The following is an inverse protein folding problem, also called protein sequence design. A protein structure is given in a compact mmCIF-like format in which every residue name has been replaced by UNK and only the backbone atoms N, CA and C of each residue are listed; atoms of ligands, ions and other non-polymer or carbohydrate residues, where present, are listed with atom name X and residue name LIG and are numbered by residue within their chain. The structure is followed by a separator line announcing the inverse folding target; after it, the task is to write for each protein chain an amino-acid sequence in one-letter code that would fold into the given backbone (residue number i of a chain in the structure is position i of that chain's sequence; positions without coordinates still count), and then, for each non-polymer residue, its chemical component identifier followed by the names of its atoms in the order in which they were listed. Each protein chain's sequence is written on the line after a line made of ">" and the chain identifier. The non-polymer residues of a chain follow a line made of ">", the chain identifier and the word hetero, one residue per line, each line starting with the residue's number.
data_IF_676072503553
#
_entry.id   IF_676072503553
#
_cell.length_a   1.000
_cell.length_b   1.000
_cell.length_c   1.000
_cell.angle_alpha   90.00
_cell.angle_beta   90.00
_cell.angle_gamma   90.00
#
_symmetry.space_group_name_H-M   'P 1'
#
loop_
_entity.id
_entity.type
_entity.pdbx_description
1 polymer ?
#
# COMPACT_ATOMS: atom_id res chain seq x y z
N UNK A 1 11.64 -2.06 -19.19
CA UNK A 1 9.95 -2.09 -19.11
C UNK A 1 9.75 -2.65 -17.55
N UNK A 2 10.78 -3.00 -16.55
CA UNK A 2 10.13 -3.18 -15.53
C UNK A 2 10.38 -1.70 -14.62
N UNK A 3 11.03 -0.87 -14.95
CA UNK A 3 11.15 0.19 -14.62
C UNK A 3 9.74 1.21 -13.96
N UNK A 4 8.94 0.86 -14.70
CA UNK A 4 7.28 1.36 -14.68
C UNK A 4 6.55 0.64 -13.31
N UNK A 5 7.02 -0.32 -13.59
CA UNK A 5 6.30 -1.49 -12.17
C UNK A 5 6.86 -0.79 -10.74
N UNK A 6 8.48 -0.75 -11.16
CA UNK A 6 9.27 -0.57 -9.93
C UNK A 6 8.49 0.90 -9.86
N UNK A 7 8.58 1.86 -9.93
CA UNK A 7 7.96 3.56 -9.51
C UNK A 7 6.63 2.86 -8.98
N UNK A 8 6.26 2.42 -9.61
CA UNK A 8 4.27 2.53 -8.91
C UNK A 8 4.63 1.40 -7.96
N UNK A 9 5.44 0.31 -7.22
CA UNK A 9 5.26 -0.08 -6.35
C UNK A 9 6.58 0.95 -5.24
N UNK A 10 7.00 1.01 -5.80
CA UNK A 10 8.07 2.58 -4.91
C UNK A 10 6.81 3.83 -4.37
N UNK A 11 5.76 4.04 -5.41
CA UNK A 11 5.21 5.06 -4.88
C UNK A 11 4.06 4.13 -3.86
N UNK A 12 3.51 3.38 -4.04
CA UNK A 12 2.18 2.64 -3.27
C UNK A 12 3.26 2.77 -1.81
N UNK A 13 4.76 2.61 -2.09
CA UNK A 13 5.28 1.97 -0.91
C UNK A 13 5.22 3.04 0.07
N UNK A 14 5.36 4.47 -0.62
CA UNK A 14 5.64 5.29 -0.03
C UNK A 14 4.37 6.11 0.46
N UNK A 15 3.16 5.67 -0.20
CA UNK A 15 2.17 6.38 0.37
C UNK A 15 1.52 5.04 1.39
N UNK A 16 1.70 4.37 1.55
CA UNK A 16 1.36 3.15 3.03
C UNK A 16 1.98 3.96 3.92
N UNK A 17 3.37 4.38 3.55
CA UNK A 17 4.15 5.09 4.84
C UNK A 17 3.86 6.38 5.13
N UNK A 18 2.92 6.64 4.57
CA UNK A 18 1.92 8.29 4.31
C UNK A 18 2.48 9.40 3.75
N UNK A 19 3.76 9.57 3.13
CA UNK A 19 4.84 10.50 2.74
C UNK A 19 4.06 11.32 1.77
N UNK A 20 3.19 10.98 0.82
CA UNK A 20 2.71 11.34 -0.64
C UNK A 20 0.96 11.72 -0.67
N UNK A 21 0.54 11.32 0.26
CA UNK A 21 -1.06 10.52 -0.51
C UNK A 21 -1.81 11.58 -1.11
N UNK A 22 -1.41 13.15 -0.53
CA UNK A 22 -1.99 14.70 -0.42
C UNK A 22 -1.35 14.71 -2.25
N UNK A 23 -0.45 14.76 -2.13
CA UNK A 23 -0.19 15.18 -3.49
C UNK A 23 -0.23 14.88 -4.77
N UNK A 24 -0.06 13.43 -4.94
CA UNK A 24 -0.90 12.75 -5.86
C UNK A 24 -2.49 12.86 -5.76
N UNK A 25 -3.47 13.03 -4.87
CA UNK A 25 -4.60 13.03 -5.14
C UNK A 25 -5.02 14.19 -5.55
N UNK A 26 -4.24 15.61 -5.16
CA UNK A 26 -4.14 17.05 -5.77
C UNK A 26 -4.05 17.10 -6.91
N UNK A 27 -3.21 16.53 -7.64
CA UNK A 27 -2.99 16.40 -9.26
C UNK A 27 -4.09 15.45 -9.90
N UNK A 28 -4.65 14.75 -9.34
CA UNK A 28 -6.27 13.73 -10.30
C UNK A 28 -7.47 14.71 -9.71
N UNK A 29 -7.26 15.07 -9.01
CA UNK A 29 -8.38 16.22 -8.64
C UNK A 29 -9.11 16.97 -10.21
N UNK A 30 -7.94 17.13 -10.86
CA UNK A 30 -8.31 18.90 -11.94
C UNK A 30 -8.90 18.09 -13.40
N UNK A 31 -8.92 16.48 -13.19
CA UNK A 31 -8.91 15.58 -14.58
C UNK A 31 -10.02 15.15 -14.39
N UNK A 32 -11.18 14.83 -13.47
CA UNK A 32 -12.03 13.47 -13.87
C UNK A 32 -12.71 13.35 -12.15
N UNK A 33 -13.82 13.87 -11.83
CA UNK A 33 -14.32 13.27 -10.80
C UNK A 33 -14.62 11.99 -10.58
N UNK A 34 -15.04 11.49 -11.42
CA UNK A 34 -14.92 9.73 -11.45
C UNK A 34 -13.64 9.19 -11.11
N UNK A 35 -12.68 8.97 -11.41
CA UNK A 35 -11.30 8.63 -11.37
C UNK A 35 -10.59 9.19 -9.99
N UNK A 36 -11.05 10.35 -10.05
CA UNK A 36 -10.52 10.78 -8.04
C UNK A 36 -11.49 9.63 -7.16
N UNK A 37 -12.77 9.41 -7.53
CA UNK A 37 -13.41 8.86 -6.63
C UNK A 37 -12.47 6.93 -6.50
N UNK A 38 -12.49 6.63 -7.68
CA UNK A 38 -12.03 5.04 -8.13
C UNK A 38 -10.50 5.29 -7.39
N UNK A 39 -9.62 6.15 -7.43
CA UNK A 39 -8.05 6.36 -6.82
C UNK A 39 -8.27 6.26 -5.16
N UNK A 40 -9.13 6.60 -5.09
CA UNK A 40 -9.40 6.74 -3.19
C UNK A 40 -9.80 5.15 -3.01
N UNK A 41 -11.17 4.90 -3.52
CA UNK A 41 -11.00 3.34 -3.04
C UNK A 41 -10.24 2.59 -3.18
N UNK A 42 -9.20 2.38 -4.32
CA UNK A 42 -8.18 1.87 -4.76
C UNK A 42 -7.46 1.90 -3.60
N UNK A 43 -7.03 3.02 -3.38
CA UNK A 43 -5.82 3.77 -2.43
C UNK A 43 -6.34 2.96 -1.06
N UNK A 44 -7.57 3.24 -0.54
CA UNK A 44 -8.08 2.96 0.67
C UNK A 44 -8.09 1.43 0.74
N UNK A 45 -8.41 0.33 0.40
CA UNK A 45 -9.02 -0.93 -0.26
C UNK A 45 -7.74 -1.46 -0.23
N UNK A 46 -6.47 -1.00 -0.96
CA UNK A 46 -4.89 -1.74 -1.04
C UNK A 46 -4.28 -1.41 0.50
N UNK A 47 -4.07 -0.17 1.17
CA UNK A 47 -3.60 -0.07 2.37
C UNK A 47 -4.45 -0.42 3.62
N UNK A 48 -5.50 -1.05 3.72
CA UNK A 48 -6.56 -1.29 4.44
C UNK A 48 -6.15 -3.11 4.49
N UNK A 49 -6.44 -3.46 3.36
CA UNK A 49 -5.68 -5.19 3.01
C UNK A 49 -4.09 -5.08 3.47
N UNK A 50 -3.14 -4.49 3.19
CA UNK A 50 -1.98 -4.67 3.20
C UNK A 50 -1.47 -4.65 4.79
N UNK A 51 -2.22 -3.64 5.73
CA UNK A 51 -2.53 -3.29 7.03
C UNK A 51 -3.03 -4.92 7.64
N UNK A 52 -3.69 -4.82 7.43
CA UNK A 52 -4.50 -5.42 8.22
C UNK A 52 -4.40 -7.13 7.67
N UNK A 53 -3.88 -7.65 6.56
CA UNK A 53 -3.76 -8.68 6.17
C UNK A 53 -2.45 -9.40 6.07
N UNK A 54 -1.50 -8.66 5.71
CA UNK A 54 -0.74 -8.96 4.95
C UNK A 54 0.89 -8.98 6.53
N UNK A 55 0.63 -7.49 7.05
CA UNK A 55 1.46 -7.47 7.92
C UNK A 55 0.76 -8.08 8.94
N UNK A 56 0.33 -8.59 9.58
CA UNK A 56 -0.96 -9.61 10.41
C UNK A 56 -0.14 -10.94 10.15
N UNK A 57 0.18 -11.04 8.92
CA UNK A 57 0.14 -12.54 8.69
C UNK A 57 1.89 -12.43 8.52
N UNK A 58 2.83 -11.73 8.45
CA UNK A 58 3.84 -11.62 8.78
C UNK A 58 4.15 -11.86 10.13
N UNK A 59 4.24 -10.89 10.95
CA UNK A 59 3.98 -11.18 12.26
C UNK A 59 3.47 -12.18 12.73
N UNK A 60 2.67 -13.11 12.61
CA UNK A 60 2.07 -14.33 12.35
C UNK A 60 3.55 -15.63 12.02
N UNK A 61 3.96 -15.10 11.07
CA UNK A 61 5.16 -16.04 10.41
C UNK A 61 6.20 -15.70 11.62
N UNK A 62 6.89 -14.08 11.54
CA UNK A 62 7.73 -14.47 12.60
C UNK A 62 7.56 -15.16 14.23
N UNK A 63 6.44 -14.92 14.57
CA UNK A 63 6.10 -15.45 15.86
C UNK A 63 6.07 -17.12 15.71
N UNK A 64 5.90 -17.82 14.40
CA UNK A 64 5.56 -19.15 14.61
C UNK A 64 7.04 -19.57 14.03
N UNK A 65 8.09 -18.92 13.62
CA UNK A 65 9.55 -19.13 13.08
C UNK A 65 9.98 -19.35 14.67
N UNK A 66 10.07 -18.03 14.84
CA UNK A 66 10.66 -17.90 16.43
C UNK A 66 9.95 -18.56 17.48
N UNK A 67 8.72 -19.47 17.75
CA UNK A 67 8.63 -20.45 18.32
C UNK A 67 9.26 -21.85 18.14
N UNK A 68 9.08 -21.88 16.74
CA UNK A 68 9.93 -23.30 16.21
C UNK A 68 11.27 -23.56 16.51
N UNK A 69 11.98 -22.19 16.61
CA UNK A 69 13.92 -22.40 16.65
C UNK A 69 13.73 -22.54 18.35
N UNK A 70 13.00 -22.17 19.03
CA UNK A 70 13.09 -21.61 20.57
C UNK A 70 12.93 -23.23 21.31
N UNK A 71 12.57 -23.62 20.71
CA UNK A 71 12.59 -25.21 21.14
C UNK A 71 14.13 -26.32 20.63
#
# INVERSE_FOLDING_TARGET
>A
QFEQLSRVAECLFSLLNGDDMFATFAQLKDTNSLVWFFSRVYLYSFISVFIYMVLSLFIALITDSYETVKV
#
